data_IF_316654204782
#
_entry.id   IF_316654204782
#
_cell.length_a   1.000
_cell.length_b   1.000
_cell.length_c   1.000
_cell.angle_alpha   90.00
_cell.angle_beta   90.00
_cell.angle_gamma   90.00
#
_symmetry.space_group_name_H-M   'P 1'
#
loop_
_entity.id
_entity.type
_entity.pdbx_description
1 polymer ?
#
# COMPACT_ATOMS: atom_id res chain seq x y z
N UNK A 1 -33.86 -27.88 -28.02
CA UNK A 1 -32.18 -27.75 -28.08
C UNK A 1 -32.04 -26.63 -26.66
N UNK A 2 -31.27 -26.87 -25.26
CA UNK A 2 -31.46 -25.99 -24.16
C UNK A 2 -29.98 -25.33 -24.25
N UNK A 3 -29.63 -24.33 -25.10
CA UNK A 3 -28.85 -23.45 -25.07
C UNK A 3 -28.39 -22.95 -24.05
N UNK A 4 -27.55 -24.05 -23.31
CA UNK A 4 -26.45 -23.86 -22.03
C UNK A 4 -25.16 -23.42 -22.66
N UNK A 5 -24.51 -21.96 -21.82
CA UNK A 5 -23.01 -22.11 -22.65
C UNK A 5 -22.26 -22.88 -22.40
N UNK A 6 -21.14 -23.22 -23.10
CA UNK A 6 -20.40 -24.31 -23.02
C UNK A 6 -19.45 -23.64 -21.74
N UNK A 7 -19.36 -24.53 -20.63
CA UNK A 7 -18.34 -24.59 -19.61
C UNK A 7 -17.16 -23.91 -20.07
N UNK A 8 -17.12 -22.51 -19.81
CA UNK A 8 -15.73 -21.64 -20.22
C UNK A 8 -14.71 -21.83 -19.13
N UNK A 9 -13.87 -21.62 -20.00
CA UNK A 9 -12.53 -21.84 -18.99
C UNK A 9 -12.46 -21.05 -17.77
N UNK A 10 -13.64 -20.24 -17.59
CA UNK A 10 -13.47 -19.13 -16.77
C UNK A 10 -14.48 -20.53 -15.22
N UNK A 11 -15.51 -20.93 -15.38
CA UNK A 11 -15.48 -21.68 -14.49
C UNK A 11 -14.01 -22.84 -13.89
N UNK A 12 -13.30 -22.87 -14.55
CA UNK A 12 -12.30 -23.50 -13.81
C UNK A 12 -11.55 -22.82 -13.08
N UNK A 13 -11.34 -21.13 -13.47
CA UNK A 13 -10.53 -20.11 -12.62
C UNK A 13 -11.64 -19.91 -11.85
N UNK A 14 -12.57 -20.19 -11.49
CA UNK A 14 -13.71 -19.55 -10.63
C UNK A 14 -14.07 -20.30 -9.47
N UNK A 15 -13.86 -21.91 -9.75
CA UNK A 15 -14.20 -22.72 -9.10
C UNK A 15 -12.70 -23.06 -7.77
N UNK A 16 -11.95 -23.17 -8.89
CA UNK A 16 -10.41 -23.66 -8.32
C UNK A 16 -9.37 -22.39 -7.96
N UNK A 17 -10.30 -21.71 -6.69
CA UNK A 17 -9.62 -20.69 -5.92
C UNK A 17 -8.40 -20.79 -5.51
N UNK A 18 -7.63 -20.99 -5.89
CA UNK A 18 -5.93 -21.64 -5.93
C UNK A 18 -5.34 -20.74 -4.71
N UNK A 19 -5.58 -21.24 -3.78
CA UNK A 19 -4.87 -20.86 -2.48
C UNK A 19 -3.39 -21.54 -2.29
N UNK A 20 -2.68 -20.51 -2.87
CA UNK A 20 -1.13 -21.39 -3.14
C UNK A 20 -0.91 -21.96 -1.39
N UNK A 21 -0.48 -23.32 -1.00
CA UNK A 21 -0.13 -23.24 0.28
C UNK A 21 1.30 -22.74 0.76
N UNK A 22 1.62 -22.51 2.36
CA UNK A 22 2.48 -21.82 1.82
C UNK A 22 3.94 -22.54 1.95
N UNK A 23 3.58 -23.91 1.48
CA UNK A 23 4.87 -24.73 1.31
C UNK A 23 5.36 -24.49 -0.57
N UNK A 24 4.63 -23.60 -1.44
CA UNK A 24 4.80 -23.85 -2.55
C UNK A 24 5.75 -22.84 -2.94
N UNK A 25 6.46 -22.91 -4.22
CA UNK A 25 7.69 -21.74 -4.37
C UNK A 25 6.95 -20.59 -5.19
N UNK A 26 5.76 -20.42 -5.45
CA UNK A 26 5.20 -19.42 -5.75
C UNK A 26 4.40 -18.86 -4.46
N UNK A 27 4.69 -19.23 -3.38
CA UNK A 27 3.83 -18.28 -2.28
C UNK A 27 4.83 -16.91 -1.87
N UNK A 28 4.23 -16.28 -2.34
CA UNK A 28 4.35 -14.49 -1.51
C UNK A 28 4.09 -14.75 -0.70
N UNK A 29 4.87 -14.53 0.58
CA UNK A 29 4.48 -14.37 1.97
C UNK A 29 3.74 -12.17 1.63
N UNK A 30 2.23 -12.91 2.33
CA UNK A 30 1.72 -11.36 2.49
C UNK A 30 2.30 -11.04 3.40
N UNK A 31 3.16 -10.24 4.02
CA UNK A 31 3.25 -9.28 4.78
C UNK A 31 2.49 -8.41 5.52
N UNK A 32 1.51 -9.07 6.72
CA UNK A 32 0.44 -8.25 7.03
C UNK A 32 1.34 -6.57 7.44
N UNK A 33 0.78 -6.16 6.34
CA UNK A 33 1.26 -4.32 6.85
C UNK A 33 0.35 -4.29 7.75
N UNK A 34 0.82 -3.76 8.78
CA UNK A 34 0.23 -3.47 10.24
C UNK A 34 -0.62 -2.16 9.43
N UNK A 35 -2.01 -1.79 9.29
CA UNK A 35 -2.94 0.01 9.33
C UNK A 35 -2.29 0.69 10.12
N UNK A 36 -1.12 1.53 9.74
CA UNK A 36 -0.91 2.72 10.46
C UNK A 36 -1.77 3.76 9.53
N UNK A 37 -3.23 3.61 8.99
CA UNK A 37 -3.87 4.43 8.25
C UNK A 37 -3.53 5.70 8.22
N UNK A 38 -2.80 6.69 9.32
CA UNK A 38 -3.15 7.99 9.83
C UNK A 38 -2.01 8.80 8.35
N UNK A 39 -2.66 9.54 7.63
CA UNK A 39 -2.23 10.20 6.08
C UNK A 39 -1.38 11.09 7.00
N UNK A 40 -0.99 11.68 6.16
CA UNK A 40 -0.04 12.94 6.73
C UNK A 40 -0.46 14.36 5.68
N UNK A 41 -0.71 15.06 5.92
CA UNK A 41 -0.90 16.61 4.65
C UNK A 41 0.41 17.32 4.92
N UNK A 42 0.87 17.72 4.20
CA UNK A 42 1.87 19.23 4.06
C UNK A 42 1.14 20.18 4.40
N UNK A 43 1.00 21.02 5.40
CA UNK A 43 0.35 22.35 5.50
C UNK A 43 0.57 23.26 4.58
N UNK A 44 1.82 23.45 3.96
CA UNK A 44 2.48 24.57 2.80
C UNK A 44 2.52 24.28 1.44
N UNK A 45 2.39 23.11 0.99
CA UNK A 45 2.05 22.44 -0.20
C UNK A 45 1.02 21.86 -0.83
N UNK A 46 0.49 21.05 0.38
CA UNK A 46 -1.04 20.34 0.43
C UNK A 46 -0.70 18.82 0.07
N UNK A 47 0.87 18.16 0.06
CA UNK A 47 1.43 16.95 -0.29
C UNK A 47 1.12 16.03 0.70
N UNK A 48 0.45 15.39 0.61
CA UNK A 48 -0.29 13.76 0.96
C UNK A 48 0.64 12.98 1.44
N UNK A 49 1.40 12.34 2.78
CA UNK A 49 2.06 11.38 3.11
C UNK A 49 1.25 10.29 3.59
N UNK A 50 1.58 9.10 2.73
CA UNK A 50 0.64 7.54 2.74
C UNK A 50 1.79 6.79 3.22
N UNK A 51 1.59 6.10 4.28
CA UNK A 51 2.31 5.23 4.69
C UNK A 51 2.57 4.17 3.96
N UNK A 52 1.43 3.63 3.43
CA UNK A 52 1.96 2.31 2.87
C UNK A 52 2.27 2.83 1.68
N UNK A 53 2.20 3.34 0.96
CA UNK A 53 3.09 4.08 -0.53
C UNK A 53 4.50 4.12 0.07
N UNK A 54 5.29 4.86 1.31
CA UNK A 54 6.15 5.48 1.91
C UNK A 54 6.43 6.25 0.99
N UNK A 55 7.70 6.82 1.07
CA UNK A 55 8.71 8.15 0.12
C UNK A 55 9.59 7.71 -0.33
N UNK A 56 9.61 7.77 -1.84
CA UNK A 56 11.07 6.71 -2.24
C UNK A 56 11.59 7.93 -2.71
N UNK A 57 10.91 9.39 -3.02
CA UNK A 57 11.69 10.67 -2.99
C UNK A 57 12.98 10.98 -1.90
N UNK A 58 11.98 10.86 -0.51
CA UNK A 58 12.66 10.69 0.59
C UNK A 58 13.27 9.90 1.50
N UNK A 59 13.68 8.24 0.46
CA UNK A 59 14.39 6.98 0.97
C UNK A 59 13.28 6.66 2.34
N UNK A 60 12.21 6.66 2.60
CA UNK A 60 11.25 5.94 3.08
C UNK A 60 10.56 4.89 2.82
N UNK A 61 10.42 3.59 3.06
CA UNK A 61 9.86 2.74 2.71
C UNK A 61 8.75 2.55 2.91
N UNK A 62 8.31 1.80 1.73
CA UNK A 62 6.31 1.42 1.95
C UNK A 62 6.23 1.06 3.02
N UNK A 63 4.86 1.15 4.07
CA UNK A 63 4.57 0.51 5.16
C UNK A 63 5.03 1.42 6.24
N UNK A 64 6.08 2.51 6.07
CA UNK A 64 6.64 3.46 7.46
C UNK A 64 5.81 4.47 7.82
N UNK A 65 5.40 4.29 8.83
CA UNK A 65 4.22 4.91 9.96
C UNK A 65 5.25 6.61 9.43
N UNK A 66 4.52 7.72 9.73
CA UNK A 66 5.15 9.39 9.70
C UNK A 66 5.68 9.43 11.00
N UNK A 67 5.16 8.96 12.07
CA UNK A 67 5.63 9.10 13.33
C UNK A 67 7.32 8.03 13.73
N UNK A 68 7.47 6.73 12.32
CA UNK A 68 8.59 6.32 12.37
C UNK A 68 10.05 7.08 12.34
N UNK A 69 9.64 8.18 10.65
CA UNK A 69 10.34 9.03 10.13
C UNK A 69 11.13 9.56 10.54
N UNK A 70 12.36 9.83 10.21
CA UNK A 70 13.36 11.02 11.21
C UNK A 70 13.35 12.10 10.80
N UNK A 71 13.20 13.35 11.97
CA UNK A 71 13.03 14.30 12.05
C UNK A 71 13.66 15.09 10.69
N UNK A 72 14.95 14.64 10.31
CA UNK A 72 15.88 15.02 8.88
C UNK A 72 14.99 15.11 7.95
N UNK A 73 13.70 14.30 7.79
CA UNK A 73 13.42 14.61 6.48
C UNK A 73 12.18 15.47 6.29
N UNK A 74 12.34 15.86 4.90
CA UNK A 74 11.56 16.54 4.35
C UNK A 74 10.58 16.51 3.52
N UNK A 75 9.61 17.53 2.92
CA UNK A 75 8.69 16.79 2.23
C UNK A 75 9.50 17.07 0.89
N UNK A 76 9.02 16.25 -0.08
CA UNK A 76 9.93 15.92 -1.44
C UNK A 76 9.53 17.11 -2.03
N UNK A 77 8.21 17.57 -2.28
CA UNK A 77 7.73 18.38 -3.12
C UNK A 77 7.98 19.98 -2.80
N UNK A 78 8.40 20.26 -1.50
CA UNK A 78 8.58 22.04 -0.99
C UNK A 78 9.65 21.99 -0.34
N UNK A 79 10.15 21.25 0.07
CA UNK A 79 11.15 21.07 1.42
C UNK A 79 11.01 21.13 3.13
N UNK A 80 9.54 21.65 3.02
CA UNK A 80 9.40 21.59 4.51
C UNK A 80 9.11 20.54 5.45
N UNK A 81 9.94 20.64 6.76
CA UNK A 81 10.35 19.94 7.55
C UNK A 81 8.97 19.39 7.83
N UNK A 82 9.05 17.75 8.63
CA UNK A 82 8.08 17.21 9.17
C UNK A 82 7.14 18.15 10.25
N UNK A 83 7.07 18.77 10.96
CA UNK A 83 6.64 19.55 11.68
C UNK A 83 5.69 20.42 10.69
N UNK A 84 5.79 20.74 9.61
CA UNK A 84 4.43 21.47 8.76
C UNK A 84 3.11 20.29 8.18
N UNK A 85 3.33 19.10 8.96
CA UNK A 85 2.32 18.24 8.05
C UNK A 85 1.63 17.77 9.50
N UNK A 86 0.28 17.99 9.22
CA UNK A 86 -0.64 17.61 9.84
C UNK A 86 -1.37 16.45 9.60
N UNK A 87 -2.03 15.67 10.70
CA UNK A 87 -2.44 14.51 10.53
C UNK A 87 -3.94 14.64 9.75
N UNK A 88 -4.24 13.99 9.07
CA UNK A 88 -5.63 14.17 7.72
C UNK A 88 -5.84 12.86 8.17
N UNK A 89 -6.90 12.93 9.19
CA UNK A 89 -7.94 11.37 9.46
C UNK A 89 -9.19 11.18 8.21
#
# INVERSE_FOLDING_TARGET
>A
MKEGEPMTYAYYQRVKRGTTPKTAPSYIAKEEVKPKTMKYECSVCGYIYDPDMGDPDGNIKPGTAFEDIPDSWVCPICGASKDKFVKKS
#
